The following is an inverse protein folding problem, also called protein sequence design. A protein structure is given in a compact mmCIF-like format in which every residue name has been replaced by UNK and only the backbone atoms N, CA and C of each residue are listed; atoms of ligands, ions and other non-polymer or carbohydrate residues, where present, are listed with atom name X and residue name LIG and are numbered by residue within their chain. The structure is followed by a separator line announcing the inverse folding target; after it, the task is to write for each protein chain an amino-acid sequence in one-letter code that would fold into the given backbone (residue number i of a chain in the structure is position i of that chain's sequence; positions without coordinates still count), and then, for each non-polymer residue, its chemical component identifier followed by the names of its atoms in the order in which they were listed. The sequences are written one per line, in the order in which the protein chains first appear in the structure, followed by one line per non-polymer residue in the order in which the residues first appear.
data_IF_421780563734
#
_entry.id   IF_421780563734
#
_cell.length_a   1.000
_cell.length_b   1.000
_cell.length_c   1.000
_cell.angle_alpha   90.00
_cell.angle_beta   90.00
_cell.angle_gamma   90.00
#
_symmetry.space_group_name_H-M   'P 1'
#
loop_
_entity.id
_entity.type
_entity.pdbx_description
1 polymer ?
#
# COMPACT_ATOMS: atom_id res chain seq x y z
N UNK A 1 -41.07 21.99 -19.39
CA UNK A 1 -40.83 20.28 -19.24
C UNK A 1 -39.36 19.45 -19.52
N UNK A 2 -39.26 19.49 -21.09
CA UNK A 2 -38.35 18.66 -21.35
C UNK A 2 -36.51 19.68 -20.99
N UNK A 3 -36.46 20.81 -21.09
CA UNK A 3 -35.45 21.55 -21.03
C UNK A 3 -35.09 21.17 -19.59
N UNK A 4 -35.87 21.12 -18.58
CA UNK A 4 -35.74 21.09 -17.06
C UNK A 4 -35.41 20.01 -16.51
N UNK A 5 -35.90 18.90 -17.39
CA UNK A 5 -35.47 17.48 -16.86
C UNK A 5 -34.07 17.29 -17.86
N UNK A 6 -33.65 17.64 -19.09
CA UNK A 6 -32.60 17.73 -19.49
C UNK A 6 -31.42 18.28 -18.32
N UNK A 7 -31.37 19.10 -17.73
CA UNK A 7 -30.77 20.28 -17.42
C UNK A 7 -30.49 19.51 -15.38
N UNK A 8 -31.58 18.95 -15.26
CA UNK A 8 -31.70 17.67 -14.21
C UNK A 8 -30.42 16.71 -14.37
N UNK A 9 -30.70 15.63 -15.34
CA UNK A 9 -30.28 14.57 -15.91
C UNK A 9 -28.76 15.02 -15.80
N UNK A 10 -28.07 16.00 -16.48
CA UNK A 10 -26.74 16.58 -16.83
C UNK A 10 -26.30 16.76 -15.58
N UNK A 11 -26.92 17.52 -14.41
CA UNK A 11 -26.55 17.58 -12.76
C UNK A 11 -26.51 16.53 -12.25
N UNK A 12 -27.16 15.31 -12.33
CA UNK A 12 -26.98 14.38 -11.95
C UNK A 12 -25.73 13.65 -12.30
N UNK A 13 -26.11 12.91 -13.89
CA UNK A 13 -24.11 12.64 -13.64
C UNK A 13 -23.58 12.99 -13.49
N UNK A 14 -23.31 14.58 -13.66
CA UNK A 14 -21.69 15.59 -13.16
C UNK A 14 -21.64 14.52 -11.95
N UNK A 15 -22.80 14.76 -10.61
CA UNK A 15 -22.18 14.23 -9.26
C UNK A 15 -22.07 13.32 -9.51
N UNK A 16 -22.21 11.90 -9.86
CA UNK A 16 -22.01 10.68 -9.61
C UNK A 16 -20.61 10.69 -9.88
N UNK A 17 -20.53 10.96 -11.33
CA UNK A 17 -18.96 11.18 -11.71
C UNK A 17 -17.81 11.45 -10.67
N UNK A 18 -18.41 12.68 -9.89
CA UNK A 18 -17.15 13.31 -9.57
C UNK A 18 -16.81 12.41 -7.97
N UNK A 19 -18.45 11.84 -7.35
CA UNK A 19 -18.14 11.09 -6.24
C UNK A 19 -16.99 10.25 -6.26
N UNK A 20 -16.82 9.64 -7.38
CA UNK A 20 -16.14 8.26 -7.13
C UNK A 20 -14.65 8.55 -6.93
N UNK A 21 -14.08 9.68 -7.58
CA UNK A 21 -12.80 9.52 -7.82
C UNK A 21 -12.44 10.52 -6.47
N UNK A 22 -13.12 11.54 -5.68
CA UNK A 22 -12.77 12.09 -4.71
C UNK A 22 -12.73 11.28 -3.50
N UNK A 23 -13.86 10.24 -3.51
CA UNK A 23 -13.69 9.15 -2.87
C UNK A 23 -12.06 8.09 -2.89
N UNK A 24 -12.11 8.08 -3.78
CA UNK A 24 -10.33 6.93 -4.26
C UNK A 24 -9.09 8.26 -3.64
N UNK A 25 -9.66 9.35 -3.88
CA UNK A 25 -8.30 10.18 -3.41
C UNK A 25 -8.16 10.28 -1.95
N UNK A 26 -9.54 10.25 -1.02
CA UNK A 26 -9.83 10.61 0.26
C UNK A 26 -9.57 9.14 0.87
N UNK A 27 -9.69 7.89 0.50
CA UNK A 27 -9.30 6.20 0.65
C UNK A 27 -7.44 6.30 0.38
N UNK A 28 -6.86 7.51 -0.29
CA UNK A 28 -5.22 7.17 -1.44
C UNK A 28 -4.55 7.90 0.23
N UNK A 29 -5.59 9.02 0.66
CA UNK A 29 -4.84 9.72 1.73
C UNK A 29 -4.84 9.37 3.27
N UNK A 30 -5.79 8.05 3.14
CA UNK A 30 -5.93 7.58 4.44
C UNK A 30 -4.70 6.01 4.57
N UNK A 31 -4.28 5.66 3.59
CA UNK A 31 -3.71 5.01 3.10
C UNK A 31 -2.44 5.52 3.48
N UNK A 32 -1.71 5.98 3.15
CA UNK A 32 -0.56 6.96 2.99
C UNK A 32 -0.74 7.12 4.48
N UNK A 33 -1.75 7.85 5.53
CA UNK A 33 -1.34 7.79 7.28
C UNK A 33 -1.13 5.90 7.59
N UNK A 34 -1.84 5.44 7.28
CA UNK A 34 -1.51 3.91 8.06
C UNK A 34 0.01 3.84 7.75
N UNK A 35 0.79 4.09 6.03
CA UNK A 35 1.69 3.39 5.99
C UNK A 35 2.91 4.23 6.84
N UNK A 36 2.63 5.67 7.20
CA UNK A 36 3.26 6.19 8.21
C UNK A 36 3.07 5.50 9.81
N UNK A 37 1.97 5.35 9.80
CA UNK A 37 2.02 4.44 10.89
C UNK A 37 2.48 3.03 11.14
N UNK A 38 2.73 2.38 10.55
CA UNK A 38 3.68 0.84 9.82
C UNK A 38 4.74 1.48 9.86
N UNK A 39 5.41 2.61 9.06
CA UNK A 39 6.75 2.68 9.41
C UNK A 39 7.62 3.42 10.92
N UNK A 40 6.80 3.91 11.53
CA UNK A 40 6.85 3.78 13.13
C UNK A 40 7.14 2.49 13.89
N UNK A 41 6.29 1.68 13.48
CA UNK A 41 6.52 0.47 13.93
C UNK A 41 7.89 -0.28 13.31
N UNK A 42 7.99 -0.37 12.05
CA UNK A 42 8.86 -0.55 11.97
C UNK A 42 10.66 0.11 12.21
N UNK A 43 10.24 0.81 12.40
CA UNK A 43 11.63 1.65 13.20
C UNK A 43 11.97 1.51 14.24
N UNK A 44 10.76 1.25 15.38
CA UNK A 44 11.35 0.88 16.68
C UNK A 44 11.54 -0.66 16.17
N UNK A 45 11.17 -2.09 15.44
CA UNK A 45 11.64 -2.72 15.16
C UNK A 45 13.03 -3.08 14.88
N UNK A 46 13.60 -2.13 14.28
CA UNK A 46 15.05 -1.71 13.37
C UNK A 46 15.89 -1.72 14.01
N UNK A 47 15.89 -0.36 15.43
CA UNK A 47 16.20 0.32 16.47
C UNK A 47 16.57 -1.19 17.35
N UNK A 48 15.94 -2.33 17.65
CA UNK A 48 16.29 -3.47 18.19
C UNK A 48 16.66 -4.48 17.75
N UNK A 49 16.61 -4.40 16.26
CA UNK A 49 17.21 -5.50 15.40
C UNK A 49 18.65 -5.03 14.55
N UNK A 50 19.51 -4.32 15.17
CA UNK A 50 20.58 -4.08 14.39
C UNK A 50 20.39 -3.22 12.77
N UNK A 51 19.11 -2.34 12.68
CA UNK A 51 18.83 -1.21 11.68
C UNK A 51 18.34 -2.02 10.88
N UNK A 52 17.69 -3.05 10.74
CA UNK A 52 17.30 -4.27 10.03
C UNK A 52 15.55 -3.94 10.30
N UNK A 53 15.41 -4.22 9.32
CA UNK A 53 13.39 -4.27 9.12
C UNK A 53 13.07 -5.22 9.40
N UNK A 54 12.05 -6.27 9.62
CA UNK A 54 11.68 -7.36 9.38
C UNK A 54 11.83 -8.45 8.22
N UNK A 55 12.53 -9.25 8.83
CA UNK A 55 13.16 -10.36 7.85
C UNK A 55 12.32 -12.11 8.04
N UNK A 56 11.79 -12.49 7.47
CA UNK A 56 11.15 -13.80 7.42
C UNK A 56 12.09 -14.76 6.38
N UNK A 57 12.61 -15.72 7.43
CA UNK A 57 13.20 -16.92 6.24
C UNK A 57 11.97 -17.79 5.83
N UNK A 58 12.14 -18.02 4.58
CA UNK A 58 10.81 -18.30 3.56
C UNK A 58 9.41 -17.91 3.59
N UNK A 59 9.36 -16.52 4.14
CA UNK A 59 8.10 -15.64 3.58
C UNK A 59 8.01 -15.78 2.02
N UNK A 60 6.34 -15.92 1.90
CA UNK A 60 5.97 -15.94 0.71
C UNK A 60 5.29 -14.61 0.49
N UNK A 61 4.52 -13.92 1.80
CA UNK A 61 3.52 -12.87 1.51
C UNK A 61 3.99 -12.04 2.29
N UNK A 62 3.76 -10.81 2.14
CA UNK A 62 3.96 -9.50 3.51
C UNK A 62 3.82 -9.86 4.38
N UNK A 63 2.66 -10.39 4.73
CA UNK A 63 1.99 -10.90 6.41
C UNK A 63 2.79 -11.79 7.23
N UNK A 64 3.79 -12.26 6.28
CA UNK A 64 4.48 -13.27 6.77
C UNK A 64 6.04 -12.71 7.41
N UNK A 65 6.56 -11.54 6.50
CA UNK A 65 6.94 -10.26 7.58
C UNK A 65 7.00 -9.52 8.31
N UNK A 66 5.71 -9.15 8.12
CA UNK A 66 5.43 -8.15 8.87
C UNK A 66 4.60 -8.35 9.90
N UNK A 67 4.03 -9.38 10.34
CA UNK A 67 3.37 -10.28 11.58
C UNK A 67 4.67 -10.21 12.67
N UNK A 68 5.90 -9.79 11.84
CA UNK A 68 6.67 -9.72 13.11
C UNK A 68 6.58 -8.50 14.11
N UNK A 69 6.01 -7.67 13.14
CA UNK A 69 5.24 -6.52 14.36
C UNK A 69 4.38 -6.34 15.46
N UNK A 70 3.56 -7.31 15.42
CA UNK A 70 2.42 -7.90 15.89
C UNK A 70 2.61 -9.03 17.04
N UNK A 71 2.18 -8.96 18.22
CA UNK A 71 1.27 -7.22 18.34
C UNK A 71 2.24 -5.80 19.38
N UNK A 72 3.54 -6.92 18.88
CA UNK A 72 4.70 -5.77 20.06
C UNK A 72 5.25 -4.59 19.51
N UNK A 73 4.96 -4.00 18.61
CA UNK A 73 4.97 -2.48 17.83
C UNK A 73 4.36 -2.16 17.31
N UNK A 74 3.21 -2.76 17.09
CA UNK A 74 2.00 -2.67 16.32
C UNK A 74 0.78 -3.56 16.42
N UNK A 75 -0.01 -2.86 18.18
CA UNK A 75 -1.61 -3.70 18.60
C UNK A 75 -2.15 -3.22 17.61
N UNK A 76 -2.64 -2.63 16.63
CA UNK A 76 -3.37 -1.69 15.45
C UNK A 76 -3.45 -2.47 14.14
N UNK A 77 -3.71 -3.43 13.87
CA UNK A 77 -3.81 -4.28 12.49
C UNK A 77 -4.83 -3.40 11.81
N UNK A 78 -5.28 -2.74 12.11
CA UNK A 78 -6.02 -1.75 10.60
C UNK A 78 -4.79 -1.03 10.40
N UNK A 79 -3.81 -0.82 10.55
CA UNK A 79 -2.84 -0.01 10.15
C UNK A 79 -2.51 -1.05 8.24
N UNK A 80 -2.42 -1.73 8.94
CA UNK A 80 -2.09 -2.70 7.16
C UNK A 80 -3.15 -2.93 6.57
N UNK A 81 -4.26 -2.63 6.65
CA UNK A 81 -5.12 -2.55 6.01
C UNK A 81 -5.70 -1.32 5.27
N UNK A 82 -5.76 -1.50 3.62
CA UNK A 82 -6.32 0.22 3.06
C UNK A 82 -7.40 0.43 2.81
N UNK A 83 -7.56 1.13 3.04
CA UNK A 83 -9.47 1.54 3.27
C UNK A 83 -9.95 1.45 1.83
N UNK A 84 -9.36 1.85 0.79
CA UNK A 84 -9.45 1.18 -0.22
C UNK A 84 -9.48 0.06 -1.34
N UNK A 85 -9.23 -1.04 -0.32
CA UNK A 85 -8.98 -2.56 -0.70
C UNK A 85 -10.51 -3.26 -0.31
N UNK A 86 -10.77 -4.68 -0.48
CA UNK A 86 -11.77 -5.30 0.63
C UNK A 86 -11.51 -5.85 1.53
N UNK A 87 -10.25 -5.73 2.07
CA UNK A 87 -9.94 -6.63 3.23
C UNK A 87 -10.15 -6.28 4.46
N UNK A 88 -10.03 -6.65 5.81
CA UNK A 88 -10.57 -6.30 6.96
C UNK A 88 -9.74 -6.77 7.42
N UNK A 89 -9.82 -5.22 8.60
CA UNK A 89 -8.70 -5.52 9.61
C UNK A 89 -8.90 -6.45 10.62
N UNK A 90 -8.02 -7.62 11.06
CA UNK A 90 -7.81 -8.51 11.74
C UNK A 90 -7.88 -7.45 13.16
N UNK A 91 -8.89 -8.40 14.39
CA UNK A 91 -9.11 -7.90 15.83
C UNK A 91 -7.42 -7.51 16.25
N UNK A 92 -7.49 -6.63 17.17
CA UNK A 92 -6.28 -5.88 17.69
C UNK A 92 -5.13 -7.33 18.02
N UNK A 93 -3.78 -6.94 17.98
CA UNK A 93 -2.96 -7.82 18.16
C UNK A 93 -2.88 -8.95 17.70
N UNK A 94 -3.80 -9.51 16.67
CA UNK A 94 -3.84 -10.51 16.19
C UNK A 94 -3.03 -10.57 14.94
N UNK A 95 -2.23 -12.28 15.01
CA UNK A 95 -1.51 -12.67 13.29
C UNK A 95 -1.82 -12.24 12.13
N UNK A 96 -1.07 -11.31 11.86
CA UNK A 96 -1.40 -10.85 10.57
C UNK A 96 -1.50 -12.31 9.28
N UNK A 97 -0.67 -13.14 9.67
CA UNK A 97 -0.72 -14.27 8.82
C UNK A 97 -2.30 -15.05 8.91
N UNK A 98 -3.30 -14.75 9.88
CA UNK A 98 -4.60 -14.91 9.84
C UNK A 98 -5.63 -14.38 9.06
N UNK A 99 -4.99 -13.46 8.23
CA UNK A 99 -6.01 -12.71 7.09
C UNK A 99 -4.86 -11.98 6.26
N UNK A 100 -5.59 -10.90 5.57
CA UNK A 100 -5.04 -10.17 4.69
C UNK A 100 -4.82 -8.65 4.84
N UNK A 101 -3.52 -8.22 4.23
CA UNK A 101 -2.85 -7.15 4.32
C UNK A 101 -3.19 -6.51 3.32
N UNK A 102 -3.04 -5.08 2.84
CA UNK A 102 -3.07 -4.78 1.81
C UNK A 102 -1.80 -3.54 0.95
N UNK A 103 -0.88 -3.70 1.59
CA UNK A 103 0.58 -3.75 1.52
C UNK A 103 1.70 -4.21 1.25
N UNK A 104 1.74 -3.94 -0.15
CA UNK A 104 3.76 -4.98 -0.77
C UNK A 104 4.72 -4.84 0.26
N UNK A 105 5.19 -5.62 0.43
CA UNK A 105 6.87 -5.06 1.37
C UNK A 105 8.00 -5.58 1.01
N UNK A 106 9.24 -4.58 0.91
CA UNK A 106 10.58 -4.58 0.09
C UNK A 106 11.50 -5.35 1.55
N UNK A 107 11.20 -6.55 1.66
CA UNK A 107 12.08 -7.53 2.63
C UNK A 107 13.28 -7.28 2.61
N UNK A 108 14.72 -7.27 3.51
CA UNK A 108 15.86 -7.03 3.38
C UNK A 108 16.52 -5.68 3.37
N UNK A 109 15.52 -4.75 3.44
CA UNK A 109 15.83 -3.09 3.37
C UNK A 109 16.74 -2.93 4.67
N UNK A 110 17.40 -2.04 5.40
CA UNK A 110 17.85 -1.43 6.31
C UNK A 110 17.30 0.06 6.65
N UNK A 111 17.38 0.22 7.97
CA UNK A 111 16.80 1.72 8.12
C UNK A 111 18.32 2.71 7.92
N UNK A 112 18.12 3.89 7.19
CA UNK A 112 19.31 4.67 7.00
C UNK A 112 19.26 4.39 5.34
N UNK A 113 18.75 3.51 4.49
CA UNK A 113 19.05 3.52 3.14
C UNK A 113 18.70 4.38 2.39
N UNK A 114 19.52 5.13 1.62
CA UNK A 114 18.91 6.20 0.85
C UNK A 114 18.06 5.85 0.11
N UNK A 115 16.72 6.70 -0.11
CA UNK A 115 15.72 6.58 -1.48
C UNK A 115 15.19 5.44 -2.09
N UNK A 116 15.31 4.31 -0.76
CA UNK A 116 14.73 2.83 -0.69
C UNK A 116 12.92 2.78 -0.87
N UNK A 117 12.76 2.09 -1.49
CA UNK A 117 11.16 1.47 -1.45
C UNK A 117 11.31 0.59 -0.05
N UNK A 118 10.44 0.92 1.04
CA UNK A 118 9.81 0.14 2.09
C UNK A 118 8.76 -0.75 1.98
N UNK A 119 7.44 0.24 1.69
CA UNK A 119 6.10 -0.54 2.18
C UNK A 119 5.49 0.55 0.90
N UNK A 120 4.85 -0.30 -0.04
CA UNK A 120 3.66 0.35 -1.34
C UNK A 120 2.33 -0.48 -1.07
N UNK A 121 1.12 0.52 -1.48
CA UNK A 121 -0.04 -0.23 -1.73
C UNK A 121 -0.19 -1.26 -2.61
N UNK A 122 -0.73 -2.92 -3.10
CA UNK A 122 -0.52 -3.71 -3.43
C UNK A 122 0.09 -3.51 -4.99
N UNK A 123 1.21 -3.80 -5.34
CA UNK A 123 1.41 -3.84 -7.08
C UNK A 123 1.00 -5.13 -7.35
N UNK A 124 1.17 -4.52 -8.83
CA UNK A 124 0.34 -6.07 -9.98
C UNK A 124 1.42 -7.29 -10.01
N UNK A 125 2.56 -6.91 -9.85
CA UNK A 125 4.03 -8.09 -9.64
C UNK A 125 4.65 -7.95 -8.61
N UNK A 126 5.40 -8.34 -8.41
CA UNK A 126 6.48 -8.54 -7.47
C UNK A 126 8.04 -8.50 -8.17
N UNK A 127 8.20 -7.52 -9.25
CA UNK A 127 9.59 -7.55 -10.07
C UNK A 127 10.26 -6.19 -9.78
N UNK A 128 11.07 -5.51 -10.17
CA UNK A 128 11.79 -4.18 -10.12
C UNK A 128 11.07 -3.67 -11.08
N UNK A 129 10.81 -1.93 -10.93
CA UNK A 129 9.60 -1.19 -11.81
C UNK A 129 10.51 0.32 -12.28
N UNK A 130 10.52 0.25 -13.59
CA UNK A 130 11.24 1.69 -14.13
C UNK A 130 10.15 2.51 -14.07
N UNK A 131 10.58 4.10 -14.03
CA UNK A 131 9.37 4.85 -14.31
C UNK A 131 8.61 4.55 -15.58
N UNK A 132 7.31 4.65 -15.19
CA UNK A 132 6.50 4.61 -17.02
C UNK A 132 5.70 3.01 -16.50
N UNK A 133 6.88 2.07 -16.42
CA UNK A 133 6.58 0.81 -15.93
C UNK A 133 5.23 0.26 -15.46
N UNK A 134 4.27 -0.76 -15.74
CA UNK A 134 2.94 -0.49 -15.03
C UNK A 134 3.30 -1.12 -12.66
N UNK A 135 3.10 -0.13 -12.11
CA UNK A 135 3.37 -0.36 -10.86
C UNK A 135 1.56 -0.94 -9.84
N UNK A 136 0.64 -0.13 -10.01
CA UNK A 136 -0.64 -0.52 -9.46
C UNK A 136 -1.57 -0.56 -10.73
N UNK A 137 -2.73 -1.34 -10.78
CA UNK A 137 -3.92 -1.52 -11.44
C UNK A 137 -4.34 0.19 -12.45
N UNK A 138 -4.48 -0.24 -13.44
CA UNK A 138 -4.68 0.37 -14.29
C UNK A 138 -6.07 0.51 -15.02
N UNK A 139 -6.58 -0.75 -14.65
CA UNK A 139 -8.09 -0.94 -14.88
C UNK A 139 -8.92 -1.14 -13.77
N UNK A 140 -8.32 -0.94 -12.58
CA UNK A 140 -8.87 -1.12 -11.44
C UNK A 140 -9.34 -2.36 -10.90
N UNK A 141 -9.16 -3.54 -11.88
CA UNK A 141 -9.12 -5.00 -11.32
C UNK A 141 -8.15 -5.65 -10.73
N UNK A 142 -7.76 -6.52 -9.82
CA UNK A 142 -7.00 -7.52 -9.37
C UNK A 142 -5.78 -7.75 -10.14
N UNK A 143 -4.45 -7.85 -9.99
CA UNK A 143 -3.94 -7.26 -8.59
C UNK A 143 -3.63 -5.72 -9.01
N UNK A 144 -3.22 -5.58 -7.73
CA UNK A 144 -2.63 -3.58 -7.46
C UNK A 144 -3.82 -2.81 -7.54
N UNK A 145 -5.26 -3.19 -7.13
CA UNK A 145 -5.95 -1.93 -7.54
C UNK A 145 -6.86 -1.81 -5.74
N UNK A 146 -5.97 -1.37 -5.01
CA UNK A 146 -6.10 -0.98 -3.45
C UNK A 146 -7.01 0.63 -3.93
N UNK A 147 -6.75 0.85 -4.90
CA UNK A 147 -7.66 2.35 -5.24
C UNK A 147 -8.14 2.36 -6.92
N UNK A 148 -8.55 1.24 -6.81
CA UNK A 148 -8.93 1.15 -8.46
C UNK A 148 -7.94 1.51 -9.27
N UNK A 149 -8.09 2.12 -9.92
CA UNK A 149 -7.26 2.65 -11.40
C UNK A 149 -6.90 3.88 -11.14
N UNK A 150 -6.62 4.35 -9.95
CA UNK A 150 -6.31 5.88 -9.38
C UNK A 150 -4.62 5.97 -9.24
N UNK A 151 -3.67 4.83 -8.92
CA UNK A 151 -2.25 4.24 -8.75
C UNK A 151 -2.41 3.96 -7.19
N UNK A 152 -1.45 4.56 -6.55
CA UNK A 152 -0.97 4.22 -5.24
C UNK A 152 -0.22 4.58 -4.49
N UNK A 153 0.48 4.45 -2.97
CA UNK A 153 1.03 5.06 -2.38
C UNK A 153 2.25 3.78 -2.13
N UNK A 154 3.83 4.65 -2.20
CA UNK A 154 4.97 4.33 -1.77
C UNK A 154 5.68 4.64 -0.58
N UNK A 155 5.67 4.14 0.60
CA UNK A 155 6.68 4.69 1.35
C UNK A 155 8.23 4.25 1.34
N UNK A 156 8.92 5.23 1.73
CA UNK A 156 10.56 4.85 1.56
C UNK A 156 11.08 4.84 2.76
N UNK A 157 12.32 4.28 2.85
CA UNK A 157 13.44 3.87 3.96
C UNK A 157 13.43 5.61 4.90
N UNK A 158 13.24 6.61 4.12
CA UNK A 158 13.24 7.92 5.00
C UNK A 158 12.26 8.34 5.65
N UNK A 159 11.02 6.94 5.49
CA UNK A 159 9.91 7.65 5.81
C UNK A 159 8.68 8.55 5.19
N UNK A 160 9.22 8.83 4.17
CA UNK A 160 8.51 9.78 3.17
C UNK A 160 7.68 8.87 2.41
N UNK A 161 6.27 8.98 2.03
CA UNK A 161 4.98 8.78 1.10
C UNK A 161 4.98 9.52 -0.07
N UNK A 162 5.40 9.14 -0.91
CA UNK A 162 4.99 9.53 -2.55
C UNK A 162 4.31 8.59 -3.16
N UNK A 163 3.32 9.36 -3.66
CA UNK A 163 2.07 8.61 -4.37
C UNK A 163 2.62 9.27 -5.83
N UNK A 164 1.80 7.42 -6.67
CA UNK A 164 2.55 6.98 -8.27
C UNK A 164 0.94 6.82 -8.58
N UNK A 165 0.66 7.23 -10.06
CA UNK A 165 0.16 7.01 -10.87
C UNK A 165 0.17 5.18 -10.89
N UNK A 166 -0.76 4.79 -12.06
CA UNK A 166 -0.89 3.25 -12.00
C UNK A 166 -0.13 2.92 -13.02
N UNK A 167 1.05 3.80 -13.45
CA UNK A 167 2.26 3.75 -14.46
C UNK A 167 3.55 4.27 -12.85
N UNK A 168 4.53 3.63 -12.95
CA UNK A 168 5.80 4.24 -12.02
C UNK A 168 5.80 5.32 -12.23
N UNK A 169 6.20 6.30 -11.04
CA UNK A 169 6.37 7.85 -11.48
C UNK A 169 7.84 8.13 -11.39
N UNK A 170 8.37 6.88 -10.59
CA UNK A 170 9.97 6.97 -10.45
C UNK A 170 10.76 5.43 -10.17
N UNK A 171 11.59 5.24 -10.43
CA UNK A 171 12.44 3.76 -10.37
C UNK A 171 12.31 2.85 -8.99
N UNK A 172 12.16 1.63 -9.19
CA UNK A 172 11.90 0.76 -7.88
C UNK A 172 12.77 0.16 -7.61
N UNK A 173 14.00 -0.31 -7.79
CA UNK A 173 14.89 -1.31 -8.37
C UNK A 173 14.87 -2.11 -6.78
N UNK A 174 14.87 -3.55 -7.47
CA UNK A 174 14.97 -4.27 -6.38
C UNK A 174 16.67 -4.78 -6.33
N UNK A 175 17.70 -4.76 -5.60
CA UNK A 175 19.13 -5.22 -5.50
C UNK A 175 18.59 -6.64 -4.97
N UNK A 176 19.90 -7.45 -5.16
CA UNK A 176 19.97 -8.70 -4.97
C UNK A 176 19.82 -8.91 -3.44
N UNK A 177 19.88 -8.54 -2.47
CA UNK A 177 19.53 -8.76 -1.32
C UNK A 177 18.10 -8.67 -0.80
N UNK A 178 16.77 -7.92 -1.91
CA UNK A 178 15.95 -7.12 -1.50
C UNK A 178 14.92 -8.12 -2.24
N UNK A 179 13.99 -8.91 -1.44
CA UNK A 179 12.90 -9.53 -1.93
C UNK A 179 11.17 -8.72 -1.57
N UNK A 180 10.36 -8.45 -3.15
CA UNK A 180 9.34 -7.71 -2.80
C UNK A 180 8.19 -8.90 -2.58
N UNK A 181 7.57 -8.57 -1.62
CA UNK A 181 6.23 -9.61 -1.32
C UNK A 181 5.26 -8.88 -1.55
N UNK A 182 4.27 -9.33 -2.21
CA UNK A 182 2.92 -8.95 -2.30
C UNK A 182 2.20 -9.80 -0.74
N UNK A 183 1.13 -8.89 -0.87
CA UNK A 183 0.00 -9.69 0.14
C UNK A 183 -0.66 -11.30 -0.32
N UNK A 184 -1.21 -11.55 0.45
CA UNK A 184 -2.13 -13.22 0.42
C UNK A 184 -2.98 -12.57 -1.17
N UNK A 185 -3.46 -13.00 -1.98
CA UNK A 185 -4.32 -12.87 -3.24
C UNK A 185 -5.47 -13.12 -2.42
#
# INVERSE_FOLDING_TARGET
MLLTLTIILILFTMMYGFGSKRNQMNQKKKCQSNLLKAYIGLQIFANEHDNQFPWATNAVSSEDALDMLVPKYSADTGIFVCPGSKDSPLPPGESLRKGRISYSYYMGRKSGEPDAALLSDKQVDANSKRTGELLFSDTGKKPGNNHHKYGGNVLFTDGSVRMSPAAAAFDLPLRSNVILLNPKP
#
